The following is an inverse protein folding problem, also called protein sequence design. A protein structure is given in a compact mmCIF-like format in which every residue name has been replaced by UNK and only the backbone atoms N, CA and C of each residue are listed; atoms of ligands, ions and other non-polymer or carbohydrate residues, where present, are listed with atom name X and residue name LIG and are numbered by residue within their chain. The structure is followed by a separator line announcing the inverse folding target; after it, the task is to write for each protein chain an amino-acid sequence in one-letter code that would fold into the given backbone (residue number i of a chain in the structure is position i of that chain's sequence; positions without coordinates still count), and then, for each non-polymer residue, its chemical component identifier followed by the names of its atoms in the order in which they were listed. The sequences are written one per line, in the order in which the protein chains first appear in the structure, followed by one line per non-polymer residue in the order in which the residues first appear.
data_IF_925276420020
#
_entry.id   IF_925276420020
#
_cell.length_a   1.000
_cell.length_b   1.000
_cell.length_c   1.000
_cell.angle_alpha   90.00
_cell.angle_beta   90.00
_cell.angle_gamma   90.00
#
_symmetry.space_group_name_H-M   'P 1'
#
loop_
_entity.id
_entity.type
_entity.pdbx_description
1 polymer ?
#
# COMPACT_ATOMS: atom_id res chain seq x y z
N UNK A 1 66.55 -33.24 -22.78
CA UNK A 1 66.21 -32.28 -21.46
C UNK A 1 64.38 -31.95 -21.62
N UNK A 2 63.35 -32.21 -20.89
CA UNK A 2 61.97 -31.69 -21.57
C UNK A 2 61.89 -30.56 -20.68
N UNK A 3 61.47 -29.36 -21.13
CA UNK A 3 60.99 -28.23 -20.45
C UNK A 3 59.43 -28.49 -19.48
N UNK A 4 59.46 -28.97 -18.26
CA UNK A 4 57.84 -28.96 -17.77
C UNK A 4 57.40 -27.51 -17.91
N UNK A 5 56.44 -27.46 -18.55
CA UNK A 5 55.69 -26.56 -18.52
C UNK A 5 54.50 -26.17 -17.12
N UNK A 6 55.20 -25.41 -15.99
CA UNK A 6 54.42 -25.33 -15.13
C UNK A 6 53.11 -24.55 -15.01
N UNK A 7 51.62 -24.86 -15.46
CA UNK A 7 50.63 -24.01 -15.74
C UNK A 7 49.82 -23.80 -14.83
N UNK A 8 50.28 -23.01 -14.11
CA UNK A 8 49.77 -22.08 -12.81
C UNK A 8 48.39 -22.38 -12.75
N UNK A 9 47.70 -22.81 -12.11
CA UNK A 9 46.22 -23.04 -11.30
C UNK A 9 46.20 -20.99 -11.08
N UNK A 10 45.24 -20.60 -11.69
CA UNK A 10 44.43 -19.90 -11.45
C UNK A 10 43.84 -19.89 -10.73
N UNK A 11 43.50 -19.19 -9.41
CA UNK A 11 42.41 -19.21 -8.03
C UNK A 11 40.88 -19.85 -8.92
N UNK A 12 40.70 -20.08 -8.74
CA UNK A 12 38.72 -19.98 -8.70
C UNK A 12 38.42 -18.98 -8.08
N UNK A 13 37.90 -18.20 -9.02
CA UNK A 13 36.92 -17.16 -8.55
C UNK A 13 35.59 -17.15 -7.71
N UNK A 14 35.97 -17.50 -6.46
CA UNK A 14 34.50 -17.73 -5.70
C UNK A 14 33.52 -16.91 -6.01
N UNK A 15 32.31 -17.15 -6.62
CA UNK A 15 31.36 -16.30 -6.84
C UNK A 15 30.26 -16.26 -5.25
N UNK A 16 30.36 -15.25 -4.81
CA UNK A 16 29.68 -15.15 -3.63
C UNK A 16 28.58 -14.46 -4.15
N UNK A 17 28.16 -14.08 -5.54
CA UNK A 17 26.83 -13.75 -5.51
C UNK A 17 25.89 -14.74 -6.39
N UNK A 18 24.76 -14.51 -6.45
CA UNK A 18 23.66 -15.26 -7.16
C UNK A 18 23.56 -14.98 -8.66
N UNK A 19 23.24 -15.96 -9.45
CA UNK A 19 23.38 -15.78 -10.76
C UNK A 19 22.07 -14.64 -11.46
N UNK A 20 22.57 -14.23 -12.23
CA UNK A 20 21.40 -12.62 -12.25
C UNK A 20 21.56 -11.79 -11.71
N UNK A 21 22.92 -11.52 -10.60
CA UNK A 21 22.39 -10.57 -9.83
C UNK A 21 23.24 -9.45 -10.54
N UNK A 22 22.40 -8.06 -10.82
CA UNK A 22 23.06 -7.26 -11.61
C UNK A 22 24.36 -6.38 -10.22
N UNK A 23 25.80 -6.42 -10.86
CA UNK A 23 26.54 -5.67 -10.22
C UNK A 23 27.32 -4.93 -11.09
N UNK A 24 26.80 -4.40 -11.77
CA UNK A 24 26.78 -2.34 -12.39
C UNK A 24 26.84 -1.49 -10.55
N UNK A 25 27.63 -0.75 -11.26
CA UNK A 25 28.17 0.29 -9.79
C UNK A 25 28.31 1.82 -10.04
N UNK A 26 27.82 2.94 -9.55
CA UNK A 26 28.18 4.21 -9.72
C UNK A 26 26.52 4.34 -10.35
N UNK A 27 26.66 5.48 -11.11
CA UNK A 27 25.09 6.58 -11.95
C UNK A 27 24.69 5.46 -12.55
N UNK A 28 25.09 3.95 -13.10
CA UNK A 28 24.24 3.45 -14.65
C UNK A 28 23.09 2.66 -13.08
N UNK A 29 23.63 1.96 -12.03
CA UNK A 29 22.87 1.43 -10.94
C UNK A 29 21.85 2.10 -10.19
N UNK A 30 22.43 3.29 -9.99
CA UNK A 30 21.02 4.11 -10.20
C UNK A 30 19.97 4.75 -10.88
N UNK A 31 20.69 4.34 -12.05
CA UNK A 31 19.26 4.47 -13.32
C UNK A 31 18.49 3.60 -13.50
N UNK A 32 19.60 2.39 -12.89
CA UNK A 32 18.46 1.01 -13.05
C UNK A 32 17.62 0.78 -11.90
N UNK A 33 17.39 1.34 -10.87
CA UNK A 33 16.77 1.51 -9.74
C UNK A 33 15.60 2.12 -9.62
N UNK A 34 15.70 3.73 -10.49
CA UNK A 34 14.95 4.20 -10.80
C UNK A 34 14.10 3.66 -11.70
N UNK A 35 14.99 3.16 -12.68
CA UNK A 35 13.63 2.62 -13.87
C UNK A 35 12.87 1.18 -13.42
N UNK A 36 13.29 0.42 -12.45
CA UNK A 36 12.98 -0.28 -11.39
C UNK A 36 11.58 -0.30 -10.73
N UNK A 37 11.75 1.25 -10.26
CA UNK A 37 10.61 2.02 -9.32
C UNK A 37 9.82 2.73 -10.71
N UNK A 38 9.89 3.02 -11.48
CA UNK A 38 9.21 3.65 -12.80
C UNK A 38 7.95 2.55 -13.07
N UNK A 39 8.54 1.16 -13.45
CA UNK A 39 8.00 0.35 -13.90
C UNK A 39 7.17 -0.24 -12.90
N UNK A 40 7.09 -0.43 -11.45
CA UNK A 40 6.16 -0.91 -10.28
C UNK A 40 5.40 0.25 -10.19
N UNK A 41 5.87 1.61 -10.28
CA UNK A 41 4.91 2.59 -10.63
C UNK A 41 3.51 2.93 -11.45
N UNK A 42 3.77 2.43 -12.54
CA UNK A 42 2.98 2.47 -13.76
C UNK A 42 1.80 1.34 -13.62
N UNK A 43 2.57 0.01 -13.29
CA UNK A 43 1.49 -0.75 -12.66
C UNK A 43 0.54 -0.59 -12.01
N UNK A 44 0.74 0.45 -11.24
CA UNK A 44 -0.48 0.66 -9.97
C UNK A 44 -1.24 2.48 -10.58
N UNK A 45 -0.64 3.36 -11.14
CA UNK A 45 -1.10 4.39 -12.45
C UNK A 45 -2.55 4.80 -11.88
N UNK A 46 -3.27 3.34 -13.14
CA UNK A 46 -4.35 3.73 -13.20
C UNK A 46 -4.86 3.43 -11.99
N UNK A 47 -4.87 2.91 -10.97
CA UNK A 47 -5.77 2.99 -9.63
C UNK A 47 -5.51 4.26 -8.81
N UNK A 48 -4.66 5.14 -9.44
CA UNK A 48 -4.71 6.52 -8.16
C UNK A 48 -6.34 7.56 -8.28
N UNK A 49 -6.65 7.62 -7.15
CA UNK A 49 -7.70 8.72 -6.79
C UNK A 49 -9.31 7.93 -7.00
N UNK A 50 -10.74 8.44 -6.90
CA UNK A 50 -11.77 8.64 -6.55
C UNK A 50 -12.43 7.67 -7.92
N UNK A 51 -11.76 7.71 -9.18
CA UNK A 51 -12.05 7.57 -10.45
C UNK A 51 -10.86 6.76 -11.10
N UNK A 52 -10.05 5.77 -9.79
CA UNK A 52 -9.30 4.93 -9.36
C UNK A 52 -9.85 3.68 -10.58
N UNK A 53 -9.39 2.87 -12.00
CA UNK A 53 -9.67 1.84 -12.05
C UNK A 53 -9.20 0.54 -11.81
N UNK A 54 -10.12 -0.23 -11.33
CA UNK A 54 -9.47 -1.78 -11.22
C UNK A 54 -8.54 -2.64 -12.03
N UNK A 55 -7.93 -3.51 -11.15
CA UNK A 55 -6.97 -4.35 -12.03
C UNK A 55 -6.89 -5.57 -11.63
N UNK A 56 -6.87 -6.53 -12.72
CA UNK A 56 -7.03 -7.73 -12.33
C UNK A 56 -5.77 -8.58 -12.54
N UNK A 57 -5.25 -8.79 -11.66
CA UNK A 57 -4.11 -10.14 -10.64
C UNK A 57 -4.70 -10.83 -11.07
N UNK A 58 -3.79 -12.15 -11.72
CA UNK A 58 -3.56 -13.55 -11.72
C UNK A 58 -2.38 -13.71 -10.81
N UNK A 59 -2.35 -14.96 -10.40
CA UNK A 59 -1.63 -15.44 -9.27
C UNK A 59 -1.29 -16.53 -9.70
N UNK A 60 0.72 -16.66 -9.59
CA UNK A 60 0.84 -18.25 -10.14
C UNK A 60 -0.51 -19.58 -10.13
N UNK A 61 -1.17 -19.67 -9.27
CA UNK A 61 -2.02 -20.44 -8.92
C UNK A 61 -3.17 -20.43 -9.65
N UNK A 62 -3.30 -19.60 -10.78
CA UNK A 62 -4.42 -19.42 -11.06
C UNK A 62 -5.59 -18.62 -10.87
N UNK A 63 -5.33 -17.97 -9.68
CA UNK A 63 -6.41 -17.71 -9.14
C UNK A 63 -6.28 -16.04 -9.69
N UNK A 64 -8.09 -15.20 -9.92
CA UNK A 64 -8.11 -13.90 -10.59
C UNK A 64 -8.30 -13.10 -8.91
N UNK A 65 -7.56 -12.04 -9.00
CA UNK A 65 -8.23 -11.29 -8.26
C UNK A 65 -8.39 -9.75 -8.52
N UNK A 66 -9.46 -9.18 -8.13
CA UNK A 66 -9.54 -7.86 -8.96
C UNK A 66 -9.62 -6.79 -7.57
N UNK A 67 -8.71 -5.86 -7.71
CA UNK A 67 -8.76 -4.47 -6.92
C UNK A 67 -8.19 -3.47 -7.34
N UNK A 68 -8.08 -2.52 -6.74
CA UNK A 68 -7.83 -1.24 -6.66
C UNK A 68 -6.77 -0.86 -5.65
N UNK A 69 -6.79 -1.20 -5.03
CA UNK A 69 -6.26 -0.90 -3.62
C UNK A 69 -4.60 -1.27 -4.07
N UNK A 70 -3.84 0.09 -3.65
CA UNK A 70 -2.35 -0.25 -4.26
C UNK A 70 -1.84 -0.78 -3.71
N UNK A 71 -1.87 -0.86 -2.11
CA UNK A 71 -1.12 -1.80 -1.48
C UNK A 71 -1.35 -3.22 -1.57
N UNK A 72 -2.45 -3.69 -1.95
CA UNK A 72 -3.47 -5.21 -2.38
C UNK A 72 -2.45 -5.91 -3.45
N UNK A 73 -2.30 -4.73 -4.31
CA UNK A 73 -1.95 -4.98 -5.62
C UNK A 73 -0.25 -4.88 -5.59
N UNK A 74 0.11 -4.09 -4.95
CA UNK A 74 1.82 -4.41 -5.03
C UNK A 74 2.03 -5.85 -4.07
N UNK A 75 1.64 -6.31 -3.48
CA UNK A 75 1.65 -7.71 -2.35
C UNK A 75 1.39 -7.87 -3.11
N UNK A 76 0.42 -8.30 -4.41
CA UNK A 76 0.39 -9.56 -4.99
C UNK A 76 1.41 -9.73 -6.60
N UNK A 77 2.37 -8.37 -6.48
CA UNK A 77 2.77 -8.50 -7.42
C UNK A 77 4.20 -9.36 -7.15
N UNK A 78 4.69 -10.20 -7.87
CA UNK A 78 6.14 -10.73 -7.34
C UNK A 78 6.99 -9.60 -8.23
N UNK A 79 8.03 -9.10 -7.42
CA UNK A 79 9.07 -8.17 -7.33
C UNK A 79 10.39 -8.71 -6.82
N UNK A 80 10.99 -8.78 -8.25
CA UNK A 80 12.24 -9.29 -7.81
C UNK A 80 13.58 -8.09 -7.25
N UNK A 81 13.47 -6.85 -8.39
CA UNK A 81 13.95 -5.54 -7.81
C UNK A 81 14.92 -4.97 -6.74
N UNK A 82 15.20 -5.20 -5.70
CA UNK A 82 15.46 -4.53 -4.54
C UNK A 82 14.93 -3.23 -4.58
N UNK A 83 15.39 -2.27 -5.49
CA UNK A 83 14.72 -1.08 -5.09
C UNK A 83 13.24 -1.06 -5.02
N UNK A 84 12.99 -1.61 -6.24
CA UNK A 84 11.24 -2.07 -6.09
C UNK A 84 10.71 -2.32 -5.28
N UNK A 85 11.37 -3.39 -4.83
CA UNK A 85 10.72 -4.21 -3.28
C UNK A 85 10.67 -2.87 -2.26
N UNK A 86 11.54 -1.83 -1.94
CA UNK A 86 11.95 -0.85 -0.97
C UNK A 86 10.59 0.07 -1.37
N UNK A 87 10.19 0.43 -2.85
CA UNK A 87 9.25 0.82 -2.53
C UNK A 87 7.57 0.33 -2.38
N UNK A 88 7.73 -0.76 -2.54
CA UNK A 88 6.36 -1.78 -1.82
C UNK A 88 6.35 -1.53 -0.40
N UNK A 89 7.69 -1.48 0.25
CA UNK A 89 7.21 -1.79 1.51
C UNK A 89 7.13 -0.21 2.37
N UNK A 90 7.19 0.65 1.54
CA UNK A 90 7.13 1.90 2.03
C UNK A 90 5.41 2.29 1.69
N UNK A 91 4.85 1.43 0.55
CA UNK A 91 3.68 1.37 0.67
C UNK A 91 2.78 0.54 1.29
N UNK A 92 3.68 -0.39 2.07
CA UNK A 92 2.84 -1.24 2.87
C UNK A 92 2.81 -0.64 4.39
N UNK A 93 4.02 0.20 4.83
CA UNK A 93 4.49 0.94 6.01
C UNK A 93 2.91 2.03 6.13
N UNK A 94 2.95 2.37 4.70
CA UNK A 94 1.89 3.71 4.65
C UNK A 94 0.16 3.08 4.86
N UNK A 95 0.28 2.05 3.95
CA UNK A 95 -1.25 0.87 4.76
C UNK A 95 -1.24 0.98 6.18
N UNK A 96 -0.26 0.22 6.89
CA UNK A 96 -0.22 -0.02 8.47
C UNK A 96 -0.73 1.25 9.25
N UNK A 97 0.09 2.43 8.60
CA UNK A 97 -0.25 3.90 9.83
C UNK A 97 -1.34 4.61 8.96
N UNK A 98 -2.02 4.71 8.09
CA UNK A 98 -3.15 5.55 7.71
C UNK A 98 -4.36 4.62 7.41
N UNK A 99 -3.67 3.80 6.26
CA UNK A 99 -5.01 2.91 5.38
C UNK A 99 -5.04 3.40 4.45
N UNK A 100 -5.08 4.38 3.72
CA UNK A 100 -5.07 5.27 2.63
C UNK A 100 -3.79 6.49 1.76
N UNK A 101 -4.18 6.44 0.74
CA UNK A 101 -3.10 6.86 -0.12
C UNK A 101 -1.35 6.15 -0.12
N UNK A 102 -1.53 5.13 -0.57
CA UNK A 102 -1.00 3.94 -0.93
C UNK A 102 -0.54 4.11 -2.17
N UNK A 103 -1.35 3.71 -3.53
CA UNK A 103 -0.76 4.07 -4.54
C UNK A 103 -0.33 6.19 -4.68
N UNK A 104 -1.08 6.90 -3.96
CA UNK A 104 -0.36 8.06 -3.98
C UNK A 104 1.21 8.32 -3.37
N UNK A 105 1.60 7.84 -2.56
CA UNK A 105 2.79 7.68 -2.07
C UNK A 105 3.95 7.02 -2.74
N UNK A 106 3.45 6.08 -3.67
CA UNK A 106 4.20 5.11 -4.38
C UNK A 106 4.42 5.82 -5.70
N UNK A 107 3.24 6.84 -6.13
CA UNK A 107 3.86 7.65 -7.46
C UNK A 107 4.07 8.60 -7.14
N UNK A 108 4.36 9.32 -6.50
CA UNK A 108 5.01 10.38 -5.35
C UNK A 108 6.20 10.23 -5.12
N UNK A 109 6.53 9.30 -4.47
CA UNK A 109 8.59 8.99 -4.40
C UNK A 109 8.75 8.43 -6.22
N UNK A 110 7.50 7.41 -6.73
CA UNK A 110 8.73 7.54 -8.51
C UNK A 110 8.70 8.54 -9.28
N UNK A 111 7.43 9.34 -8.53
CA UNK A 111 8.25 10.92 -9.69
C UNK A 111 8.91 11.73 -9.31
N UNK A 112 9.65 11.77 -7.97
CA UNK A 112 10.54 12.27 -7.43
C UNK A 112 11.63 12.22 -7.87
N UNK A 113 11.79 10.19 -7.58
CA UNK A 113 13.06 9.32 -8.77
C UNK A 113 12.96 10.28 -10.27
N UNK A 114 12.03 10.09 -10.61
CA UNK A 114 12.07 10.23 -12.30
C UNK A 114 12.44 11.76 -12.77
N UNK A 115 12.35 12.74 -11.97
CA UNK A 115 12.79 13.99 -11.88
C UNK A 115 14.44 14.29 -11.58
N UNK A 116 14.86 13.08 -10.41
CA UNK A 116 16.38 13.15 -9.86
C UNK A 116 17.07 12.82 -11.41
N UNK A 117 16.93 11.91 -12.41
CA UNK A 117 17.25 10.98 -13.29
C UNK A 117 18.41 12.22 -14.30
N UNK A 118 17.56 13.15 -14.47
CA UNK A 118 18.45 14.36 -15.66
C UNK A 118 19.73 14.81 -14.71
N UNK A 119 19.48 15.10 -14.12
CA UNK A 119 20.69 15.43 -12.93
C UNK A 119 21.88 14.83 -12.52
N UNK A 120 21.15 13.36 -12.24
CA UNK A 120 22.13 12.13 -12.07
C UNK A 120 23.02 12.15 -13.45
N UNK A 121 22.11 11.88 -14.18
CA UNK A 121 22.84 11.50 -16.14
C UNK A 121 24.19 13.00 -16.05
N UNK A 122 23.47 14.69 -15.96
CA UNK A 122 24.27 15.69 -16.05
C UNK A 122 26.11 15.75 -14.71
N UNK A 123 25.64 14.62 -14.20
CA UNK A 123 26.89 14.39 -13.14
C UNK A 123 27.05 15.27 -11.75
N UNK A 124 25.30 15.45 -11.19
CA UNK A 124 25.01 16.16 -10.05
C UNK A 124 25.51 15.04 -9.31
N UNK A 125 25.58 15.07 -7.97
CA UNK A 125 25.98 14.13 -6.92
C UNK A 125 24.66 13.62 -6.31
N UNK A 126 24.67 12.66 -5.70
CA UNK A 126 23.06 12.47 -5.42
C UNK A 126 22.97 12.98 -4.08
N UNK A 127 24.00 13.37 -3.35
CA UNK A 127 24.05 14.05 -2.30
C UNK A 127 23.42 15.39 -2.01
N UNK A 128 23.99 16.15 -2.91
CA UNK A 128 23.23 17.57 -3.27
C UNK A 128 21.72 17.41 -3.78
N UNK A 129 20.86 16.49 -4.42
CA UNK A 129 19.81 16.05 -4.67
C UNK A 129 18.86 15.61 -3.88
N UNK A 130 19.22 14.93 -2.86
CA UNK A 130 18.60 14.32 -1.29
C UNK A 130 18.90 15.63 -0.43
N UNK A 131 19.70 16.48 -0.44
CA UNK A 131 19.81 17.71 0.42
C UNK A 131 18.57 18.43 0.20
N UNK A 132 18.40 18.74 -1.59
CA UNK A 132 16.99 19.74 -1.77
C UNK A 132 15.81 19.35 -1.48
N UNK A 133 15.95 18.01 -1.60
CA UNK A 133 14.67 17.12 -1.51
C UNK A 133 13.77 17.02 0.31
N UNK A 134 15.09 17.15 1.14
CA UNK A 134 14.83 17.37 2.46
C UNK A 134 14.90 18.79 2.77
N UNK A 135 15.12 19.49 2.29
CA UNK A 135 14.68 21.29 1.96
C UNK A 135 13.12 21.29 1.66
N UNK A 136 12.75 20.52 0.38
CA UNK A 136 11.40 21.11 -0.16
C UNK A 136 10.62 20.05 0.58
N UNK A 137 10.83 19.24 1.55
CA UNK A 137 10.17 18.00 2.45
C UNK A 137 9.72 19.39 3.44
N UNK A 138 10.80 19.87 4.17
CA UNK A 138 10.45 20.94 5.34
C UNK A 138 9.47 22.46 4.73
N UNK A 139 9.81 22.53 3.60
CA UNK A 139 8.63 23.50 3.09
C UNK A 139 7.49 23.41 2.62
N UNK A 140 7.13 22.18 2.39
CA UNK A 140 5.77 21.47 2.13
C UNK A 140 5.22 20.92 3.33
N UNK A 141 5.32 20.49 4.16
CA UNK A 141 5.29 20.54 5.17
C UNK A 141 5.00 21.43 5.94
N UNK A 142 5.64 22.37 6.45
CA UNK A 142 5.13 23.36 7.06
C UNK A 142 3.80 24.28 6.58
N UNK A 143 4.02 23.96 4.92
CA UNK A 143 2.72 24.49 4.00
C UNK A 143 1.66 23.74 4.10
N UNK A 144 1.76 22.33 3.93
CA UNK A 144 0.27 21.97 4.55
C UNK A 144 -0.30 22.26 5.57
N UNK A 145 0.80 22.34 7.35
CA UNK A 145 0.15 23.05 8.15
C UNK A 145 -0.61 23.72 8.11
N UNK A 146 -0.22 24.65 7.60
CA UNK A 146 -1.19 26.09 6.77
C UNK A 146 -2.28 26.36 6.20
N UNK A 147 -2.73 25.23 5.24
CA UNK A 147 -4.21 24.98 4.39
C UNK A 147 -4.71 23.65 5.02
N UNK A 148 -4.14 23.18 5.69
CA UNK A 148 -5.04 21.85 6.49
C UNK A 148 -6.41 22.52 7.49
N UNK A 149 -7.56 21.46 7.38
CA UNK A 149 -8.38 22.19 7.39
C UNK A 149 -9.14 21.18 8.87
N UNK A 150 -8.46 22.19 9.99
CA UNK A 150 -8.98 20.67 11.38
C UNK A 150 -10.67 20.99 11.43
N UNK A 151 -10.67 19.82 11.89
CA UNK A 151 -12.02 19.44 12.28
C UNK A 151 -12.20 19.50 13.83
N UNK A 152 -13.32 20.71 13.81
CA UNK A 152 -13.65 21.54 14.90
C UNK A 152 -14.11 19.79 15.82
N UNK A 153 -13.98 19.49 16.75
CA UNK A 153 -14.58 18.87 18.00
C UNK A 153 -15.30 18.93 18.87
N UNK A 154 -16.20 20.59 18.69
CA UNK A 154 -17.18 20.75 19.32
C UNK A 154 -18.25 20.38 19.45
N UNK A 155 -18.50 20.00 17.73
CA UNK A 155 -20.21 19.78 17.37
C UNK A 155 -19.87 17.49 17.15
N UNK A 156 -20.34 16.94 17.89
CA UNK A 156 -20.00 15.48 17.53
C UNK A 156 -21.34 15.10 15.92
N UNK A 157 -21.73 15.59 15.83
CA UNK A 157 -22.63 15.43 14.89
C UNK A 157 -21.97 16.30 13.38
N UNK A 158 -21.35 17.38 13.37
CA UNK A 158 -20.64 17.74 12.35
C UNK A 158 -19.33 16.72 12.20
N UNK A 159 -18.83 16.69 13.29
CA UNK A 159 -17.84 15.75 13.10
C UNK A 159 -17.92 14.22 12.52
N UNK A 160 -19.40 13.75 12.94
CA UNK A 160 -19.82 12.84 12.12
C UNK A 160 -20.04 12.54 10.73
N UNK A 161 -20.57 13.83 10.33
CA UNK A 161 -20.93 14.01 9.01
C UNK A 161 -19.59 14.42 8.02
N UNK A 162 -18.79 14.65 8.40
CA UNK A 162 -17.26 14.78 8.07
C UNK A 162 -16.53 13.89 7.77
N UNK A 163 -16.47 12.72 8.74
CA UNK A 163 -16.09 11.51 8.89
C UNK A 163 -16.65 10.70 7.73
N UNK A 164 -17.95 10.48 7.54
CA UNK A 164 -18.86 9.66 6.71
C UNK A 164 -18.92 10.46 5.39
N UNK A 165 -18.11 11.83 5.18
CA UNK A 165 -18.12 12.28 4.20
C UNK A 165 -16.49 11.83 2.90
N UNK A 166 -15.63 11.67 4.13
CA UNK A 166 -14.28 10.89 4.21
C UNK A 166 -14.27 9.45 3.79
N UNK A 167 -15.04 8.88 4.42
CA UNK A 167 -15.40 7.42 3.83
C UNK A 167 -15.73 7.43 2.52
N UNK A 168 -17.25 8.34 2.79
CA UNK A 168 -17.49 8.37 0.66
C UNK A 168 -16.92 8.48 -0.08
N UNK A 169 -15.30 9.66 0.01
CA UNK A 169 -14.57 9.83 -0.89
C UNK A 169 -13.73 8.35 -1.01
N UNK A 170 -12.95 8.25 -0.20
CA UNK A 170 -12.93 6.58 -0.25
C UNK A 170 -13.10 5.42 -1.21
N UNK A 171 -14.36 5.22 -0.56
CA UNK A 171 -15.15 4.14 -1.43
C UNK A 171 -15.67 4.70 -2.77
N UNK A 172 -15.49 5.60 -3.14
CA UNK A 172 -16.36 6.45 -4.36
C UNK A 172 -15.03 5.42 -5.69
N UNK A 173 -13.84 4.84 -4.95
CA UNK A 173 -13.25 3.62 -5.81
C UNK A 173 -13.04 2.24 -5.81
N UNK A 174 -14.05 2.22 -5.23
CA UNK A 174 -14.16 0.42 -4.74
C UNK A 174 -14.69 -0.03 -5.25
N UNK A 175 -15.34 -1.41 -5.15
CA UNK A 175 -16.58 -2.34 -6.06
C UNK A 175 -17.92 -2.12 -5.38
N UNK A 176 -17.80 -1.40 -4.50
CA UNK A 176 -19.03 -0.97 -3.74
C UNK A 176 -19.38 0.63 -3.49
N UNK A 177 -18.34 1.69 -4.49
CA UNK A 177 -18.95 2.59 -5.30
C UNK A 177 -20.68 2.80 -4.90
N UNK A 178 -21.17 1.85 -5.50
CA UNK A 178 -22.99 2.09 -5.88
C UNK A 178 -23.72 2.36 -4.35
N UNK A 179 -23.01 1.42 -3.36
CA UNK A 179 -24.33 1.53 -2.32
C UNK A 179 -22.78 2.46 -1.06
N UNK A 180 -22.23 3.13 -1.50
CA UNK A 180 -21.19 4.14 -0.65
C UNK A 180 -21.64 5.18 0.36
N UNK A 181 -22.50 5.39 0.46
CA UNK A 181 -23.54 5.85 1.32
C UNK A 181 -24.48 5.42 2.36
N UNK A 182 -24.45 3.85 2.26
CA UNK A 182 -24.56 3.24 3.40
C UNK A 182 -23.58 2.60 4.05
N UNK A 183 -22.05 1.81 3.34
CA UNK A 183 -21.56 2.01 3.97
C UNK A 183 -20.56 2.66 4.73
N UNK A 184 -20.57 4.00 3.66
CA UNK A 184 -19.72 5.33 4.66
C UNK A 184 -20.22 4.87 6.50
N UNK A 185 -21.54 5.39 6.50
CA UNK A 185 -22.03 4.88 7.65
C UNK A 185 -22.15 3.68 8.68
N UNK A 186 -21.66 3.06 7.96
CA UNK A 186 -21.18 1.41 8.83
C UNK A 186 -19.77 1.73 9.16
N UNK A 187 -19.20 1.91 8.25
CA UNK A 187 -17.71 1.75 8.70
C UNK A 187 -17.63 2.95 9.89
N UNK A 188 -17.87 4.62 9.88
CA UNK A 188 -17.77 5.60 11.02
C UNK A 188 -18.53 4.58 12.14
N UNK A 189 -19.67 4.19 12.23
CA UNK A 189 -20.36 3.60 13.43
C UNK A 189 -19.40 2.41 13.98
N UNK A 190 -18.57 1.71 13.23
CA UNK A 190 -17.62 0.67 13.48
C UNK A 190 -16.12 1.16 14.17
N UNK A 191 -16.07 2.30 13.84
CA UNK A 191 -14.73 3.16 13.93
C UNK A 191 -15.39 3.70 15.52
N UNK A 192 -16.01 4.18 15.33
CA UNK A 192 -16.51 5.13 16.54
C UNK A 192 -16.99 4.47 17.48
N UNK A 193 -16.98 3.54 17.51
CA UNK A 193 -17.14 1.73 18.75
C UNK A 193 -16.17 1.84 19.22
N UNK A 194 -14.41 1.83 18.43
CA UNK A 194 -13.39 1.48 18.76
C UNK A 194 -12.99 2.83 19.70
N UNK A 195 -12.03 2.63 21.16
CA UNK A 195 -11.49 3.85 21.92
C UNK A 195 -10.39 3.72 21.55
N UNK A 196 -9.49 4.77 21.62
CA UNK A 196 -8.46 5.69 20.91
C UNK A 196 -7.06 4.85 21.49
N UNK A 197 -7.62 4.01 22.09
CA UNK A 197 -6.14 2.75 22.18
C UNK A 197 -6.43 1.87 21.28
N UNK A 198 -7.66 0.96 21.18
CA UNK A 198 -7.84 0.22 20.28
C UNK A 198 -7.71 -0.12 18.90
N UNK A 199 -6.50 -0.98 18.40
CA UNK A 199 -6.57 -0.81 17.05
C UNK A 199 -7.59 -1.96 16.04
N UNK A 200 -7.55 -1.25 14.77
CA UNK A 200 -8.39 -1.47 13.58
C UNK A 200 -8.73 -2.49 13.59
N UNK A 201 -7.77 -3.69 13.72
CA UNK A 201 -7.89 -5.47 13.94
C UNK A 201 -8.76 -6.04 15.06
N UNK A 202 -9.10 -4.77 15.77
CA UNK A 202 -10.02 -5.43 17.20
C UNK A 202 -11.75 -6.00 16.29
N UNK A 203 -12.06 -4.40 15.19
CA UNK A 203 -12.97 -5.03 14.03
C UNK A 203 -12.74 -5.84 13.50
N UNK A 204 -13.67 -7.42 14.08
CA UNK A 204 -13.93 -8.37 12.95
C UNK A 204 -14.64 -8.44 11.77
N UNK A 205 -13.99 -8.98 10.78
CA UNK A 205 -14.69 -8.97 9.58
C UNK A 205 -15.69 -10.55 9.63
N UNK A 206 -16.32 -10.31 8.91
CA UNK A 206 -17.38 -11.79 8.61
C UNK A 206 -18.04 -11.86 7.47
N UNK A 207 -17.32 -12.94 6.36
CA UNK A 207 -17.81 -12.76 5.05
C UNK A 207 -19.33 -14.05 5.26
N UNK A 208 -20.58 -13.77 4.88
CA UNK A 208 -21.11 -14.88 4.73
C UNK A 208 -22.18 -14.51 2.95
N UNK A 209 -21.97 -15.93 2.60
CA UNK A 209 -22.14 -15.86 1.25
C UNK A 209 -23.82 -16.23 1.24
N UNK A 210 -24.70 -15.37 0.41
CA UNK A 210 -26.18 -15.64 -0.03
C UNK A 210 -26.21 -13.97 0.60
N UNK A 211 -27.60 -13.71 0.19
CA UNK A 211 -28.36 -12.01 0.61
C UNK A 211 -27.74 -10.80 -0.51
N UNK A 212 -28.34 -9.67 0.04
CA UNK A 212 -27.98 -8.80 -0.62
C UNK A 212 -26.54 -7.42 -0.19
N UNK A 213 -25.93 -7.09 -0.67
CA UNK A 213 -24.77 -6.02 -0.11
C UNK A 213 -24.86 -5.45 0.97
N UNK A 214 -26.73 -5.17 1.28
CA UNK A 214 -27.40 -4.02 2.21
C UNK A 214 -27.77 -4.73 3.44
N UNK A 215 -27.54 -6.15 2.96
CA UNK A 215 -27.25 -6.94 4.11
C UNK A 215 -26.68 -6.97 5.32
N UNK A 216 -25.79 -6.09 4.66
CA UNK A 216 -25.05 -6.31 5.97
C UNK A 216 -24.60 -5.23 6.98
N UNK A 217 -24.44 -5.78 8.30
CA UNK A 217 -24.72 -5.00 9.50
C UNK A 217 -23.65 -5.04 10.54
N UNK A 218 -23.54 -3.97 10.96
CA UNK A 218 -22.79 -3.71 12.63
C UNK A 218 -23.15 -4.48 13.52
N UNK A 219 -22.13 -5.71 14.28
CA UNK A 219 -23.10 -5.86 15.71
C UNK A 219 -21.97 -5.89 16.34
N UNK A 220 -22.14 -4.87 17.39
CA UNK A 220 -22.02 -4.56 18.55
C UNK A 220 -21.56 -5.47 19.74
N UNK A 221 -20.97 -7.01 19.18
CA UNK A 221 -20.64 -8.14 20.15
C UNK A 221 -19.66 -9.11 19.28
N UNK A 222 -20.36 -10.23 19.57
CA UNK A 222 -19.73 -11.37 19.01
C UNK A 222 -20.20 -12.05 17.81
N UNK A 223 -20.10 -12.18 17.01
CA UNK A 223 -20.97 -13.26 15.76
C UNK A 223 -20.05 -15.14 15.46
N UNK A 224 -20.75 -15.50 16.10
CA UNK A 224 -20.32 -17.29 15.45
C UNK A 224 -20.53 -17.85 14.57
N UNK A 225 -19.86 -18.49 13.59
CA UNK A 225 -19.83 -19.08 12.52
C UNK A 225 -20.83 -20.45 12.75
N UNK A 226 -21.38 -21.09 13.70
CA UNK A 226 -21.89 -22.34 14.19
C UNK A 226 -22.46 -22.20 15.53
N UNK A 227 -23.74 -22.55 15.86
CA UNK A 227 -23.96 -22.84 17.10
C UNK A 227 -23.58 -24.59 17.51
N UNK A 228 -22.20 -24.56 17.91
CA UNK A 228 -22.07 -26.14 18.14
C UNK A 228 -21.52 -25.65 19.91
N UNK A 229 -22.04 -26.51 21.09
CA UNK A 229 -21.51 -26.05 22.18
C UNK A 229 -20.04 -26.54 22.86
N UNK A 230 -19.65 -25.01 22.59
CA UNK A 230 -18.48 -25.17 23.76
C UNK A 230 -18.19 -23.24 23.48
N UNK A 231 -18.80 -22.47 24.54
CA UNK A 231 -17.92 -21.52 24.59
C UNK A 231 -16.74 -21.27 25.28
N UNK A 232 -16.12 -20.82 24.14
CA UNK A 232 -14.45 -20.18 23.98
C UNK A 232 -14.99 -18.75 24.05
N UNK A 233 -15.05 -18.04 25.41
CA UNK A 233 -15.18 -16.54 24.87
C UNK A 233 -14.22 -15.45 24.45
N UNK A 234 -13.32 -14.99 23.63
CA UNK A 234 -13.17 -14.16 22.73
C UNK A 234 -13.73 -13.14 22.64
N UNK A 235 -14.16 -11.92 23.29
CA UNK A 235 -14.68 -10.65 22.85
C UNK A 235 -13.80 -9.93 21.75
N UNK A 236 -14.71 -9.95 20.86
CA UNK A 236 -13.69 -9.49 19.85
C UNK A 236 -14.90 -7.93 19.61
N UNK A 237 -14.90 -6.86 20.03
CA UNK A 237 -16.10 -5.78 19.58
C UNK A 237 -16.50 -5.60 18.27
N UNK A 238 -16.87 -6.09 17.27
CA UNK A 238 -17.60 -5.77 16.50
C UNK A 238 -17.51 -6.90 15.16
N UNK A 239 -18.31 -6.88 14.04
CA UNK A 239 -18.56 -7.72 13.55
C UNK A 239 -18.91 -7.03 11.87
N UNK A 240 -18.43 -6.39 10.72
CA UNK A 240 -18.68 -6.12 10.00
C UNK A 240 -19.18 -7.35 8.59
N UNK A 241 -20.10 -7.75 8.19
CA UNK A 241 -20.88 -8.45 7.59
C UNK A 241 -20.32 -8.20 6.30
N UNK A 242 -19.40 -8.13 5.37
CA UNK A 242 -18.77 -8.04 3.76
C UNK A 242 -19.35 -9.57 3.22
N UNK A 243 -20.24 -9.53 2.10
CA UNK A 243 -20.61 -10.37 0.82
C UNK A 243 -19.29 -10.38 0.27
N UNK A 244 -18.83 -11.51 -0.30
CA UNK A 244 -17.80 -11.84 -1.47
C UNK A 244 -18.59 -11.50 -2.73
N UNK A 245 -18.30 -10.42 -3.64
CA UNK A 245 -18.73 -10.12 -5.02
C UNK A 245 -18.10 -11.76 -5.65
N UNK A 246 -18.97 -12.26 -6.12
CA UNK A 246 -18.41 -13.66 -6.93
C UNK A 246 -18.29 -12.57 -8.45
#
# INVERSE_FOLDING_TARGET
RAVQTVTMLQPARIILLKEGTDSSQGVPQIISNITACEAVSDAVRSTLGPRGMDKLIIDDKGKATISNDGATILKLLDIVHPAARTLVDIARAQDAEVGDGTTSVTLLATEFLKQAKPFLEEGVHPSVIIRAYHLGEKMALKRLETIACRIKQEDPNEQRALLEKCASTALSSKLVAGHKHFFSKLVVDAVSLLDSYLPLKMIGIKKVSGGALEDSMLIAGVAFKKLSAMLVLKCNLSVINLQKLH
#
